data_IF_214615556564
#
_entry.id   IF_214615556564
#
_cell.length_a   1.000
_cell.length_b   1.000
_cell.length_c   1.000
_cell.angle_alpha   90.00
_cell.angle_beta   90.00
_cell.angle_gamma   90.00
#
_symmetry.space_group_name_H-M   'P 1'
#
loop_
_entity.id
_entity.type
_entity.pdbx_description
1 polymer ?
#
# COMPACT_ATOMS: atom_id res chain seq x y z
N UNK A 1 -21.49 24.78 -10.06
CA UNK A 1 -20.40 24.35 -9.45
C UNK A 1 -19.46 23.24 -9.92
N UNK A 2 -17.78 23.23 -10.60
CA UNK A 2 -17.40 22.34 -11.01
C UNK A 2 -17.19 21.60 -9.60
N UNK A 3 -17.17 20.36 -9.53
CA UNK A 3 -17.02 19.35 -8.64
C UNK A 3 -15.22 19.61 -8.74
N UNK A 4 -14.94 18.98 -7.28
CA UNK A 4 -13.54 19.52 -7.09
C UNK A 4 -12.78 18.03 -7.81
N UNK A 5 -12.03 18.45 -8.48
CA UNK A 5 -10.76 17.75 -9.17
C UNK A 5 -10.34 16.34 -8.18
N UNK A 6 -10.02 16.73 -6.99
CA UNK A 6 -9.56 15.75 -6.26
C UNK A 6 -10.41 14.68 -5.71
N UNK A 7 -11.58 14.12 -5.34
CA UNK A 7 -12.51 13.57 -4.71
C UNK A 7 -12.24 12.31 -5.90
N UNK A 8 -12.33 11.96 -7.06
CA UNK A 8 -11.96 10.77 -7.78
C UNK A 8 -10.45 10.33 -7.89
N UNK A 9 -9.49 11.55 -7.48
CA UNK A 9 -8.49 10.83 -7.54
C UNK A 9 -8.38 10.11 -5.82
N UNK A 10 -8.95 10.77 -4.89
CA UNK A 10 -8.80 9.76 -3.73
C UNK A 10 -9.77 8.70 -3.87
N UNK A 11 -10.80 8.54 -4.62
CA UNK A 11 -11.05 7.08 -4.84
C UNK A 11 -10.24 6.30 -5.51
N UNK A 12 -9.52 6.89 -6.59
CA UNK A 12 -8.96 5.60 -6.79
C UNK A 12 -7.32 5.27 -5.91
N UNK A 13 -7.07 6.12 -5.62
CA UNK A 13 -5.35 5.66 -4.45
C UNK A 13 -6.37 4.81 -3.11
N UNK A 14 -7.74 4.82 -3.16
CA UNK A 14 -8.41 4.23 -2.12
C UNK A 14 -8.42 2.44 -2.90
N UNK A 15 -8.49 2.72 -4.25
CA UNK A 15 -8.93 1.28 -5.15
C UNK A 15 -7.66 0.53 -5.31
N UNK A 16 -6.48 1.58 -5.88
CA UNK A 16 -5.48 0.73 -5.19
C UNK A 16 -4.76 0.15 -3.66
N UNK A 17 -5.20 1.13 -2.73
CA UNK A 17 -5.01 0.68 -1.58
C UNK A 17 -5.78 -1.02 -0.80
N UNK A 18 -7.09 -0.83 -1.35
CA UNK A 18 -8.00 -2.42 -1.59
C UNK A 18 -7.04 -3.19 -2.17
N UNK A 19 -6.43 -3.04 -2.95
CA UNK A 19 -5.79 -4.09 -3.89
C UNK A 19 -4.71 -4.88 -3.35
N UNK A 20 -4.00 -3.60 -2.58
CA UNK A 20 -2.66 -3.84 -1.65
C UNK A 20 -3.15 -4.74 -0.68
N UNK A 21 -4.14 -4.24 0.25
CA UNK A 21 -4.74 -4.94 1.31
C UNK A 21 -4.95 -6.18 0.88
N UNK A 22 -5.93 -6.68 0.10
CA UNK A 22 -6.17 -7.91 -0.44
C UNK A 22 -4.65 -8.71 -0.84
N UNK A 23 -3.91 -7.92 -1.59
CA UNK A 23 -2.60 -8.55 -1.87
C UNK A 23 -1.75 -9.06 -1.06
N UNK A 24 -1.63 -8.37 0.32
CA UNK A 24 -0.99 -8.63 1.33
C UNK A 24 -1.83 -10.10 2.50
N UNK A 25 -2.86 -9.53 1.87
CA UNK A 25 -3.66 -10.55 3.23
C UNK A 25 -3.65 -12.20 2.56
N UNK A 26 -3.40 -11.91 0.62
CA UNK A 26 -3.74 -13.36 0.13
C UNK A 26 -1.67 -13.78 0.59
N UNK A 27 -0.92 -12.84 0.40
CA UNK A 27 0.82 -13.57 0.62
C UNK A 27 0.76 -14.05 2.09
N UNK A 28 -0.18 -13.24 3.33
CA UNK A 28 0.16 -14.02 4.73
C UNK A 28 -0.65 -15.64 5.04
N UNK A 29 -1.38 -15.37 4.39
CA UNK A 29 -2.48 -16.49 3.82
C UNK A 29 -1.68 -17.55 3.23
N UNK A 30 -1.05 -17.55 2.23
CA UNK A 30 -0.10 -18.80 1.51
C UNK A 30 0.96 -18.92 1.57
N UNK A 31 1.87 -17.78 2.23
CA UNK A 31 3.24 -18.24 1.94
C UNK A 31 3.80 -19.09 3.17
N UNK A 32 4.61 -20.18 2.24
CA UNK A 32 5.55 -20.91 2.95
C UNK A 32 4.86 -22.15 3.51
N UNK A 33 3.26 -22.50 3.26
CA UNK A 33 2.41 -23.18 4.00
C UNK A 33 1.79 -23.11 5.18
N UNK A 34 2.71 -21.75 6.15
CA UNK A 34 1.97 -21.76 7.22
C UNK A 34 1.86 -19.91 7.38
N UNK A 35 0.48 -19.94 7.39
CA UNK A 35 -0.03 -18.28 7.64
C UNK A 35 0.67 -17.81 8.31
N UNK A 36 0.90 -16.34 7.84
CA UNK A 36 1.59 -15.16 8.97
C UNK A 36 0.48 -14.32 9.55
N UNK A 37 0.60 -14.35 10.89
CA UNK A 37 -0.04 -12.92 11.41
C UNK A 37 0.89 -11.97 11.37
N UNK A 38 -0.02 -10.51 11.40
CA UNK A 38 0.11 -9.06 11.18
C UNK A 38 1.19 -8.97 11.92
N UNK A 39 1.83 -9.50 13.23
CA UNK A 39 3.73 -9.25 13.68
C UNK A 39 4.49 -9.81 12.53
N UNK A 40 4.30 -11.11 11.94
CA UNK A 40 5.29 -11.66 11.24
C UNK A 40 5.10 -11.67 9.65
N UNK A 41 4.39 -10.89 9.02
CA UNK A 41 4.29 -10.27 7.60
C UNK A 41 5.01 -9.12 7.68
N UNK A 42 5.83 -9.18 6.49
CA UNK A 42 7.11 -8.00 6.26
C UNK A 42 5.91 -6.90 5.48
N UNK A 43 4.64 -7.24 4.88
CA UNK A 43 4.00 -5.96 4.55
C UNK A 43 4.44 -5.42 3.33
N UNK A 44 5.12 -6.16 2.79
CA UNK A 44 5.88 -5.78 1.63
C UNK A 44 4.91 -5.95 -0.11
N UNK A 45 4.17 -5.20 -1.04
CA UNK A 45 3.88 -5.28 -2.04
C UNK A 45 4.83 -5.38 -2.97
N UNK A 46 4.94 -6.89 -3.97
CA UNK A 46 5.81 -7.20 -4.78
C UNK A 46 7.12 -7.61 -4.09
N UNK A 47 7.26 -7.91 -2.93
CA UNK A 47 8.80 -8.49 -2.84
C UNK A 47 10.03 -9.05 -3.79
N UNK A 48 10.48 -8.66 -4.10
CA UNK A 48 11.64 -9.78 -5.04
C UNK A 48 11.42 -9.40 -6.28
N UNK A 49 10.47 -8.95 -6.65
CA UNK A 49 10.18 -8.26 -8.40
C UNK A 49 11.07 -7.55 -8.83
N UNK A 50 11.87 -6.61 -8.19
CA UNK A 50 13.62 -6.20 -8.86
C UNK A 50 14.21 -6.77 -9.29
N UNK A 51 15.15 -6.64 -10.46
CA UNK A 51 16.58 -7.19 -10.77
C UNK A 51 17.66 -6.97 -9.77
N UNK A 52 18.21 -8.22 -9.81
CA UNK A 52 19.31 -8.22 -8.52
C UNK A 52 20.23 -6.77 -8.36
N UNK A 53 20.28 -6.42 -9.65
CA UNK A 53 20.86 -4.69 -9.79
C UNK A 53 20.05 -3.48 -9.36
N UNK A 54 19.12 -3.46 -9.10
CA UNK A 54 18.24 -2.86 -8.56
C UNK A 54 17.67 -2.75 -6.63
N UNK A 55 18.22 -1.39 -5.98
CA UNK A 55 18.28 -1.35 -4.99
C UNK A 55 17.06 -1.12 -4.47
N UNK A 56 16.29 -2.13 -4.46
CA UNK A 56 14.26 -2.12 -4.12
C UNK A 56 14.63 -3.57 -3.26
N UNK A 57 13.10 -3.68 -1.99
CA UNK A 57 12.93 -4.78 -1.12
C UNK A 57 11.84 -5.17 -2.15
N UNK A 58 10.72 -4.25 -2.53
CA UNK A 58 9.59 -4.28 -3.20
C UNK A 58 9.02 -3.49 -4.24
N UNK A 59 7.56 -3.15 -4.14
CA UNK A 59 7.30 -1.68 -4.76
C UNK A 59 6.84 -0.86 -4.11
N UNK A 60 5.92 -1.52 -2.62
CA UNK A 60 5.49 -0.79 -1.80
C UNK A 60 5.54 -1.09 -0.63
N UNK A 61 5.83 -0.55 0.81
CA UNK A 61 5.49 -0.89 1.96
C UNK A 61 4.32 -0.38 2.77
N UNK A 62 3.55 -1.25 2.91
CA UNK A 62 2.14 -0.71 3.46
C UNK A 62 2.77 -0.28 5.06
N UNK A 63 3.68 -0.77 5.37
CA UNK A 63 3.94 -0.58 7.09
C UNK A 63 4.74 1.24 6.83
N UNK A 64 5.59 1.26 6.10
CA UNK A 64 6.69 2.34 5.94
C UNK A 64 6.43 2.91 4.65
N UNK A 65 5.46 3.46 4.04
CA UNK A 65 5.15 3.86 2.78
C UNK A 65 6.78 4.82 1.88
N UNK A 66 7.10 4.91 1.09
CA UNK A 66 8.10 5.80 0.89
C UNK A 66 9.76 5.25 1.02
N UNK A 67 9.62 3.91 1.50
CA UNK A 67 10.46 3.60 1.84
C UNK A 67 11.12 2.01 1.41
N UNK A 68 10.40 1.53 0.17
CA UNK A 68 10.12 0.31 -0.48
C UNK A 68 11.19 0.38 -0.99
N UNK A 69 12.00 1.47 -2.10
CA UNK A 69 12.71 1.42 -3.23
C UNK A 69 14.09 3.01 -2.69
N UNK A 70 15.15 3.11 -2.81
CA UNK A 70 16.27 3.78 -2.98
C UNK A 70 16.64 3.57 -4.15
N UNK A 71 17.04 3.89 -5.76
CA UNK A 71 17.78 3.34 -6.80
C UNK A 71 18.34 4.30 -7.70
N UNK A 72 18.71 4.44 -8.41
CA UNK A 72 19.43 5.43 -9.39
C UNK A 72 19.09 5.17 -10.36
N UNK A 73 18.66 4.34 -11.19
CA UNK A 73 17.90 3.39 -11.97
C UNK A 73 16.67 3.63 -12.34
N UNK A 74 15.49 3.41 -11.15
CA UNK A 74 14.45 3.25 -10.92
C UNK A 74 13.39 4.71 -9.95
N UNK A 75 14.71 5.30 -9.39
CA UNK A 75 14.34 6.52 -8.26
C UNK A 75 14.25 5.98 -7.16
N UNK A 76 12.99 6.91 -6.12
CA UNK A 76 12.80 6.45 -4.84
C UNK A 76 11.51 6.53 -4.80
N UNK A 77 11.22 5.59 -3.98
CA UNK A 77 9.76 5.35 -3.52
C UNK A 77 9.02 6.56 -2.51
N UNK A 78 8.24 7.03 -4.07
CA UNK A 78 7.27 8.65 -3.92
C UNK A 78 6.33 8.40 -3.10
N UNK A 79 5.49 7.36 -1.93
CA UNK A 79 4.64 7.65 -1.46
C UNK A 79 4.37 7.70 -0.43
N UNK A 80 3.76 9.38 0.24
CA UNK A 80 3.81 9.74 1.38
C UNK A 80 2.86 8.55 2.24
N UNK A 81 3.81 8.88 3.66
CA UNK A 81 2.92 8.03 4.69
C UNK A 81 1.61 8.72 5.47
N UNK A 82 1.33 10.18 5.37
CA UNK A 82 0.32 10.91 6.17
C UNK A 82 -0.42 11.98 5.44
N UNK A 83 -1.37 12.17 5.85
CA UNK A 83 -2.44 13.32 5.28
C UNK A 83 -1.45 14.55 4.60
N UNK A 84 -1.11 15.06 5.92
CA UNK A 84 -0.34 16.14 5.41
C UNK A 84 0.67 16.22 4.11
N UNK A 85 1.11 15.35 3.57
CA UNK A 85 2.09 15.10 2.60
C UNK A 85 1.54 14.69 1.36
N UNK A 86 -0.01 14.63 1.70
CA UNK A 86 -0.75 14.39 0.35
C UNK A 86 -0.20 15.36 -1.15
N UNK A 87 -0.24 14.10 -2.46
CA UNK A 87 0.36 14.84 -3.60
C UNK A 87 -1.08 14.87 -4.30
N UNK A 88 -1.39 16.36 -4.40
CA UNK A 88 -1.94 17.00 -5.45
C UNK A 88 -1.17 16.88 -7.47
N UNK A 89 -1.14 15.96 -8.08
CA UNK A 89 -1.10 15.95 -8.79
C UNK A 89 -1.66 15.92 -10.38
N UNK A 90 -1.44 16.47 -11.39
CA UNK A 90 -2.29 16.73 -12.78
C UNK A 90 -2.58 15.12 -13.29
N UNK A 91 -3.78 15.24 -13.91
CA UNK A 91 -4.12 13.92 -14.09
C UNK A 91 -3.56 12.83 -15.12
N UNK A 92 -2.41 13.83 -16.23
CA UNK A 92 -1.49 13.16 -16.86
C UNK A 92 -0.23 12.75 -16.12
N UNK A 93 -0.11 12.51 -14.74
CA UNK A 93 0.89 11.88 -13.98
C UNK A 93 -0.14 10.92 -12.60
N UNK A 94 0.35 9.59 -13.30
CA UNK A 94 -0.62 8.44 -12.24
C UNK A 94 -2.05 8.92 -11.94
N UNK A 95 -2.82 9.47 -12.90
CA UNK A 95 -3.86 9.47 -12.87
C UNK A 95 -4.37 10.52 -11.84
N UNK A 96 -3.66 11.12 -11.20
CA UNK A 96 -4.06 12.27 -10.37
C UNK A 96 -3.01 11.87 -8.61
N UNK A 97 -2.48 11.11 -9.18
CA UNK A 97 -1.74 10.24 -7.91
C UNK A 97 -2.05 9.03 -7.54
N UNK A 98 -2.97 8.45 -7.82
CA UNK A 98 -3.03 7.00 -7.23
C UNK A 98 -2.60 6.21 -6.41
N UNK A 99 -1.38 5.57 -7.57
CA UNK A 99 -0.49 4.64 -6.80
C UNK A 99 0.26 5.10 -5.88
N UNK A 100 0.64 7.08 -5.99
CA UNK A 100 1.60 7.63 -4.87
C UNK A 100 0.36 7.24 -3.74
N UNK A 101 -0.07 8.37 -4.04
CA UNK A 101 -0.78 8.89 -2.44
C UNK A 101 -1.96 6.92 -2.00
N UNK A 102 -2.02 5.78 -2.43
CA UNK A 102 -2.02 4.98 -1.37
C UNK A 102 -1.37 4.52 -0.31
N UNK A 103 -0.18 4.86 -0.26
CA UNK A 103 0.48 5.06 0.49
C UNK A 103 0.08 5.00 2.13
N UNK A 104 -0.99 6.24 2.33
CA UNK A 104 -2.05 7.16 3.24
C UNK A 104 -2.53 5.90 3.98
N UNK A 105 -3.33 5.18 3.31
CA UNK A 105 -4.69 4.34 3.14
C UNK A 105 -4.11 3.18 3.69
N UNK A 106 -3.03 2.53 2.93
CA UNK A 106 -1.94 1.27 2.70
C UNK A 106 -1.18 1.37 4.55
N UNK A 107 -0.96 2.55 5.06
CA UNK A 107 -0.42 2.44 6.56
C UNK A 107 -1.71 2.55 7.30
N UNK A 108 -2.37 3.54 6.69
CA UNK A 108 -4.17 2.96 7.90
C UNK A 108 -4.53 1.86 8.21
N UNK A 109 -4.26 1.16 7.29
CA UNK A 109 -4.70 -0.30 6.64
C UNK A 109 -3.73 -1.43 8.06
N UNK A 110 -2.82 -1.28 7.33
CA UNK A 110 -1.43 -1.63 8.69
C UNK A 110 -1.62 -1.27 10.13
N UNK A 111 -1.84 0.16 10.25
CA UNK A 111 -1.97 0.04 12.23
C UNK A 111 -3.15 -0.38 12.16
N UNK A 112 -4.38 -0.90 11.72
CA UNK A 112 -5.62 -1.12 12.15
C UNK A 112 -5.12 -2.23 12.60
N UNK A 113 -4.78 -3.48 11.50
CA UNK A 113 -4.56 -4.67 11.94
C UNK A 113 -3.40 -5.32 12.60
N UNK A 114 -2.63 -4.43 13.13
CA UNK A 114 -1.27 -4.20 14.24
C UNK A 114 -2.13 -3.71 15.50
N UNK A 115 -3.23 -3.42 15.78
CA UNK A 115 -3.79 -2.76 16.61
C UNK A 115 -4.72 -3.95 16.81
N UNK A 116 -5.45 -4.49 16.06
CA UNK A 116 -6.59 -5.91 16.21
C UNK A 116 -6.10 -7.09 16.88
N UNK A 117 -4.41 -7.68 15.71
CA UNK A 117 -4.02 -8.51 16.17
C UNK A 117 -3.99 -9.68 15.05
N UNK A 118 -3.87 -10.57 15.72
CA UNK A 118 -4.04 -12.47 14.72
C UNK A 118 -3.91 -12.00 13.43
N UNK A 119 -4.44 -12.73 12.87
CA UNK A 119 -4.60 -12.76 11.24
C UNK A 119 -5.07 -11.43 10.61
N UNK A 120 -4.65 -10.55 9.61
CA UNK A 120 -5.07 -9.71 8.76
C UNK A 120 -6.99 -10.05 8.26
N UNK A 121 -6.72 -11.37 7.61
CA UNK A 121 -8.04 -11.57 7.24
C UNK A 121 -9.54 -11.77 7.86
N UNK A 122 -9.50 -12.05 9.04
CA UNK A 122 -9.75 -12.01 10.23
C UNK A 122 -10.51 -11.39 11.18
N UNK A 123 -9.10 -10.26 11.40
CA UNK A 123 -9.60 -8.85 12.12
C UNK A 123 -9.73 -7.56 10.79
N UNK A 124 -8.95 -6.51 10.38
CA UNK A 124 -8.79 -5.85 10.06
C UNK A 124 -9.78 -5.94 8.45
N UNK A 125 -9.17 -7.00 8.05
CA UNK A 125 -9.71 -7.53 6.50
C UNK A 125 -11.09 -7.21 6.29
N UNK A 126 -12.28 -8.08 7.50
CA UNK A 126 -13.37 -7.80 7.38
C UNK A 126 -14.13 -6.39 7.49
N UNK A 127 -13.47 -5.42 7.98
CA UNK A 127 -14.03 -3.91 8.34
C UNK A 127 -13.84 -3.82 7.13
N UNK A 128 -13.00 -3.56 6.02
CA UNK A 128 -12.45 -3.49 4.62
C UNK A 128 -13.46 -4.43 3.57
N UNK A 129 -13.53 -5.37 3.66
CA UNK A 129 -14.44 -6.18 2.79
C UNK A 129 -15.67 -6.94 3.01
N UNK A 130 -16.27 -6.52 3.72
CA UNK A 130 -17.88 -6.84 4.11
C UNK A 130 -18.41 -5.45 3.49
N UNK A 131 -18.72 -5.19 2.50
CA UNK A 131 -19.45 -4.61 1.96
C UNK A 131 -19.93 -5.20 0.22
#
# INVERSE_FOLDING_TARGET
>A
MRKPTWIPIQSGALNESIADAFGVMIKQWGEGKCPKTVDQADWLIGEGIWASDVNGRALRDMKNPGTAYNDPQVGKDPQPAHWKDFKELPLSKDRGGIHINSGIPNRAFFLAATMIGGYAWEGAGLIGTAL
#
